data_IF_074695556121
#
_entry.id   IF_074695556121
#
_cell.length_a   1.000
_cell.length_b   1.000
_cell.length_c   1.000
_cell.angle_alpha   90.00
_cell.angle_beta   90.00
_cell.angle_gamma   90.00
#
_symmetry.space_group_name_H-M   'P 1'
#
loop_
_entity.id
_entity.type
_entity.pdbx_description
1 polymer ?
#
# COMPACT_ATOMS: atom_id res chain seq x y z
N UNK A 1 3.46 -17.02 6.01
CA UNK A 1 4.38 -16.94 6.56
C UNK A 1 4.37 -16.80 8.10
N UNK A 2 4.86 -17.32 9.44
CA UNK A 2 4.73 -16.77 10.56
C UNK A 2 3.58 -16.52 11.13
N UNK A 3 3.08 -15.57 10.50
CA UNK A 3 1.75 -15.15 10.85
C UNK A 3 0.41 -16.00 9.76
N UNK A 4 0.76 -16.74 9.34
CA UNK A 4 -0.50 -17.29 8.32
C UNK A 4 -0.39 -16.52 7.19
N UNK A 5 0.21 -15.78 6.84
CA UNK A 5 -0.09 -14.56 5.57
C UNK A 5 0.25 -15.58 4.93
N UNK A 6 -0.96 -15.19 3.54
CA UNK A 6 -1.08 -15.73 2.18
C UNK A 6 0.53 -14.86 1.49
N UNK A 7 1.42 -15.56 1.25
CA UNK A 7 2.47 -14.78 0.30
C UNK A 7 2.79 -14.63 -0.75
N UNK A 8 1.97 -15.89 -1.34
CA UNK A 8 1.73 -15.87 -2.98
C UNK A 8 0.69 -16.60 -3.02
N UNK A 9 -0.53 -16.75 -4.08
CA UNK A 9 -0.93 -17.42 -4.89
C UNK A 9 -0.85 -17.63 -5.96
N UNK A 10 -1.31 -18.71 -6.80
CA UNK A 10 -1.79 -18.97 -8.29
C UNK A 10 -3.43 -19.25 -8.74
N UNK A 11 -3.77 -18.12 -9.71
CA UNK A 11 -5.11 -17.87 -10.05
C UNK A 11 -5.02 -19.19 -11.07
N UNK A 12 -6.73 -19.81 -11.39
CA UNK A 12 -7.43 -20.50 -12.41
C UNK A 12 -6.16 -20.49 -13.47
N UNK A 13 -6.29 -18.99 -14.20
CA UNK A 13 -5.79 -19.05 -15.45
C UNK A 13 -4.03 -19.03 -15.16
N UNK A 14 -3.38 -19.40 -14.17
CA UNK A 14 -2.26 -19.65 -14.20
C UNK A 14 -1.39 -18.40 -13.67
N UNK A 15 -1.96 -17.07 -13.22
CA UNK A 15 -1.40 -16.45 -12.80
C UNK A 15 -0.66 -16.01 -12.00
N UNK A 16 0.63 -16.27 -11.06
CA UNK A 16 0.86 -15.92 -9.91
C UNK A 16 1.00 -14.63 -9.58
N UNK A 17 0.63 -14.51 -8.51
CA UNK A 17 0.35 -13.20 -7.69
C UNK A 17 1.44 -13.15 -6.54
N UNK A 18 2.01 -12.54 -6.11
CA UNK A 18 2.74 -11.95 -4.88
C UNK A 18 2.35 -11.02 -3.88
N UNK A 19 1.91 -10.92 -3.02
CA UNK A 19 2.09 -10.27 -1.23
C UNK A 19 2.78 -10.29 -0.54
N UNK A 20 3.30 -8.70 -0.38
CA UNK A 20 4.44 -8.56 0.03
C UNK A 20 3.55 -7.47 1.28
N UNK A 21 4.05 -8.14 2.86
CA UNK A 21 3.18 -7.79 3.87
C UNK A 21 4.18 -6.86 4.86
N UNK A 22 4.00 -5.81 4.74
CA UNK A 22 4.74 -4.67 6.00
C UNK A 22 3.79 -4.13 7.37
N UNK A 23 4.31 -3.65 8.27
CA UNK A 23 3.61 -3.06 9.69
C UNK A 23 3.32 -4.16 10.57
N UNK A 24 5.15 -5.02 10.63
CA UNK A 24 5.32 -6.13 11.26
C UNK A 24 4.42 -7.12 10.95
N UNK A 25 3.97 -7.46 9.90
CA UNK A 25 3.78 -8.60 8.81
C UNK A 25 1.68 -8.49 8.93
N UNK A 26 1.41 -7.36 9.20
CA UNK A 26 0.06 -7.14 9.37
C UNK A 26 -0.66 -7.32 8.50
N UNK A 27 0.03 -5.73 7.34
CA UNK A 27 -0.76 -5.31 6.10
C UNK A 27 -0.50 -5.99 5.04
N UNK A 28 -0.70 -5.19 3.68
CA UNK A 28 -0.35 -6.05 2.80
C UNK A 28 0.32 -4.45 2.19
N UNK A 29 1.43 -4.30 2.26
CA UNK A 29 1.86 -3.11 1.24
C UNK A 29 2.07 -3.19 -0.25
N UNK A 30 2.29 -4.36 -1.06
CA UNK A 30 2.86 -4.50 -2.25
C UNK A 30 1.70 -5.74 -3.06
N UNK A 31 1.02 -5.49 -3.72
CA UNK A 31 0.62 -6.65 -4.54
C UNK A 31 1.31 -6.64 -5.77
N UNK A 32 1.99 -7.80 -6.55
CA UNK A 32 2.51 -7.93 -7.96
C UNK A 32 2.21 -9.13 -8.29
N UNK A 33 1.03 -8.77 -9.26
CA UNK A 33 0.52 -9.54 -10.67
C UNK A 33 1.77 -9.80 -11.64
N UNK A 34 1.92 -11.48 -11.74
CA UNK A 34 2.67 -11.84 -12.60
C UNK A 34 4.00 -12.16 -12.19
N UNK A 35 4.37 -11.70 -11.19
CA UNK A 35 5.51 -12.24 -10.31
C UNK A 35 5.61 -13.20 -9.41
N UNK A 36 6.15 -14.25 -9.31
CA UNK A 36 6.68 -15.43 -8.00
C UNK A 36 7.33 -14.42 -7.29
N UNK A 37 7.60 -14.85 -5.95
CA UNK A 37 8.24 -14.34 -4.86
C UNK A 37 9.97 -14.63 -4.96
N UNK A 38 10.34 -15.57 -5.81
CA UNK A 38 11.36 -16.49 -6.02
C UNK A 38 11.95 -14.93 -7.22
N UNK A 39 11.29 -14.13 -8.02
CA UNK A 39 11.45 -13.66 -9.27
C UNK A 39 11.81 -11.85 -8.32
N UNK A 40 11.79 -11.76 -7.33
CA UNK A 40 11.98 -10.29 -6.78
C UNK A 40 13.24 -10.56 -5.39
N UNK A 41 13.83 -9.59 -6.10
CA UNK A 41 15.13 -9.39 -5.16
C UNK A 41 15.00 -9.20 -3.88
N UNK A 42 15.26 -10.19 -2.64
CA UNK A 42 15.02 -9.89 -1.08
C UNK A 42 15.36 -8.96 -0.60
N UNK A 43 16.23 -8.17 -1.14
CA UNK A 43 16.60 -6.78 -0.32
C UNK A 43 15.90 -5.56 -1.75
N UNK A 44 15.04 -5.66 -1.86
CA UNK A 44 14.13 -4.59 -2.69
C UNK A 44 12.61 -4.98 -1.86
N UNK A 45 12.10 -6.08 -1.09
CA UNK A 45 11.59 -6.40 -0.43
C UNK A 45 11.57 -5.94 1.85
N UNK A 46 12.76 -5.75 1.73
CA UNK A 46 13.20 -5.56 2.85
C UNK A 46 13.64 -3.94 2.89
N UNK A 47 13.48 -3.31 2.03
CA UNK A 47 13.74 -1.85 2.27
C UNK A 47 12.41 -1.84 2.50
N UNK A 48 11.08 -1.84 1.89
CA UNK A 48 9.63 -1.64 1.87
C UNK A 48 8.58 -2.05 3.35
N UNK A 49 9.73 -3.14 3.84
CA UNK A 49 9.06 -3.93 4.73
C UNK A 49 9.40 -2.99 6.15
N UNK A 50 11.06 -3.09 6.07
CA UNK A 50 11.47 -1.93 6.97
C UNK A 50 11.06 -0.60 7.30
N UNK A 51 10.68 -0.21 5.91
CA UNK A 51 10.31 1.77 6.13
C UNK A 51 8.65 1.42 6.57
N UNK A 52 7.85 0.32 6.62
CA UNK A 52 6.39 -0.08 6.75
C UNK A 52 6.52 -0.16 8.48
N UNK A 53 7.51 -1.13 8.85
CA UNK A 53 8.05 -1.33 10.21
C UNK A 53 8.25 0.35 11.19
N UNK A 54 9.14 0.82 10.29
CA UNK A 54 9.23 2.28 11.04
C UNK A 54 8.05 3.27 11.24
N UNK A 55 7.45 3.27 10.05
CA UNK A 55 6.42 4.02 9.80
C UNK A 55 4.79 3.12 10.77
N UNK A 56 5.14 1.73 11.00
CA UNK A 56 4.15 1.31 11.79
C UNK A 56 4.58 2.11 13.51
N UNK A 57 5.78 2.34 13.82
CA UNK A 57 6.52 2.48 14.73
C UNK A 57 6.09 4.18 15.13
N UNK A 58 6.31 5.21 14.49
CA UNK A 58 6.39 6.38 14.77
C UNK A 58 4.83 7.00 14.29
N UNK A 59 4.22 6.36 13.31
CA UNK A 59 3.14 7.05 13.11
C UNK A 59 2.80 8.27 12.84
N UNK A 60 3.84 9.00 12.10
CA UNK A 60 3.61 10.34 11.77
C UNK A 60 3.85 10.67 10.37
N UNK A 61 3.77 11.47 9.30
CA UNK A 61 3.62 12.47 8.01
C UNK A 61 4.85 12.17 7.36
N UNK A 62 5.99 12.65 8.11
CA UNK A 62 6.95 12.28 7.52
C UNK A 62 8.00 10.46 7.57
N UNK A 63 7.22 9.87 8.50
CA UNK A 63 7.72 8.46 8.49
C UNK A 63 6.73 7.50 7.07
N UNK A 64 5.60 7.93 7.30
CA UNK A 64 4.40 7.88 5.60
C UNK A 64 5.33 8.03 4.51
N UNK A 65 5.71 9.76 4.47
CA UNK A 65 6.18 10.16 3.47
C UNK A 65 7.64 9.37 2.47
N UNK A 66 8.42 8.61 3.65
CA UNK A 66 9.72 7.89 3.58
C UNK A 66 8.91 6.55 3.18
N UNK A 67 8.20 5.89 3.93
CA UNK A 67 7.43 4.56 3.72
C UNK A 67 7.14 4.84 2.12
N UNK A 68 6.24 5.89 1.59
CA UNK A 68 5.37 6.24 -0.09
C UNK A 68 6.82 6.37 -0.75
N UNK A 69 8.18 6.98 -0.46
CA UNK A 69 9.33 7.09 -1.26
C UNK A 69 9.51 5.46 -1.67
N UNK A 70 9.60 4.70 -0.46
CA UNK A 70 10.49 3.54 -0.73
C UNK A 70 9.33 2.42 -1.24
N UNK A 71 8.24 2.95 -1.68
CA UNK A 71 7.62 2.06 -2.64
C UNK A 71 7.27 2.10 -4.10
N UNK A 72 7.23 3.79 -4.30
CA UNK A 72 7.58 4.56 -5.32
C UNK A 72 9.10 3.98 -6.11
N UNK A 73 10.25 4.21 -5.48
CA UNK A 73 11.00 2.79 -5.69
C UNK A 73 11.27 2.03 -5.85
N UNK A 74 10.66 1.06 -4.78
CA UNK A 74 10.26 -0.53 -5.39
C UNK A 74 9.30 -0.72 -7.13
N UNK A 75 8.05 -0.16 -6.99
CA UNK A 75 7.40 0.42 -8.09
C UNK A 75 8.27 0.34 -9.19
N UNK A 76 9.26 1.21 -9.27
CA UNK A 76 9.90 2.22 -10.35
C UNK A 76 11.56 1.53 -10.46
N UNK A 77 11.63 -0.46 -10.03
CA UNK A 77 12.67 -0.39 -9.84
C UNK A 77 12.91 -1.20 -11.19
N UNK A 78 14.02 -1.53 -12.21
CA UNK A 78 13.99 -1.86 -14.01
C UNK A 78 13.70 -3.01 -13.72
N UNK A 79 14.37 -4.03 -12.94
CA UNK A 79 13.93 -5.79 -12.35
C UNK A 79 12.01 -6.01 -12.08
N UNK A 80 11.68 -4.54 -12.43
CA UNK A 80 10.23 -5.38 -11.75
C UNK A 80 9.03 -4.41 -12.92
N UNK A 81 9.28 -3.68 -14.07
CA UNK A 81 8.87 -3.19 -14.88
C UNK A 81 8.04 -3.92 -15.83
N UNK A 82 7.81 -5.38 -15.89
CA UNK A 82 7.31 -5.89 -16.17
C UNK A 82 5.88 -6.42 -16.05
N UNK A 83 6.12 -6.14 -14.03
CA UNK A 83 4.95 -6.08 -13.55
C UNK A 83 3.79 -5.27 -12.92
N UNK A 84 2.73 -5.40 -13.37
CA UNK A 84 1.45 -4.59 -12.82
C UNK A 84 1.99 -4.67 -10.87
N UNK A 85 1.81 -3.23 -10.41
CA UNK A 85 2.62 -3.72 -8.92
C UNK A 85 1.15 -3.07 -8.34
N UNK A 86 0.57 -2.69 -7.37
CA UNK A 86 -0.08 -1.88 -6.71
C UNK A 86 0.42 -2.05 -5.08
N UNK A 87 0.35 -0.36 -4.80
CA UNK A 87 1.18 -0.77 -3.36
C UNK A 87 0.05 0.10 -2.62
N UNK A 88 0.63 0.29 -0.77
CA UNK A 88 -0.72 0.67 -0.21
C UNK A 88 0.36 1.09 1.54
N UNK A 89 -0.53 2.46 1.95
CA UNK A 89 -0.31 2.72 3.28
C UNK A 89 -1.28 2.70 4.15
N UNK A 90 -1.09 2.71 5.66
CA UNK A 90 -1.98 2.69 6.47
C UNK A 90 -1.65 3.20 7.53
N UNK A 91 -2.40 4.38 8.25
CA UNK A 91 -3.01 4.41 9.75
C UNK A 91 -3.33 3.52 10.71
N UNK A 92 -2.68 3.24 11.54
CA UNK A 92 -2.94 2.20 12.62
C UNK A 92 -4.35 2.46 12.80
N UNK A 93 -5.37 2.06 13.54
CA UNK A 93 -6.41 2.12 13.83
C UNK A 93 -7.69 3.12 13.20
N UNK A 94 -6.94 3.28 11.59
CA UNK A 94 -7.91 4.31 11.05
C UNK A 94 -8.53 3.44 9.86
N UNK A 95 -7.39 3.07 9.12
CA UNK A 95 -7.07 2.24 7.92
C UNK A 95 -6.48 2.65 7.00
N UNK A 96 -6.49 2.07 5.38
CA UNK A 96 -5.60 3.00 4.32
C UNK A 96 -5.92 4.06 3.97
N UNK A 97 -4.52 4.70 4.14
CA UNK A 97 -3.66 5.96 4.49
C UNK A 97 -3.42 6.49 2.04
N UNK A 98 -3.13 5.94 1.48
CA UNK A 98 -2.87 5.63 0.19
C UNK A 98 -3.03 4.43 -0.37
N UNK A 99 -3.34 4.11 -1.80
CA UNK A 99 -2.88 3.28 -2.78
C UNK A 99 -2.69 4.02 -4.43
N UNK A 100 -1.52 3.22 -4.44
CA UNK A 100 -1.25 3.33 -5.80
C UNK A 100 -1.47 2.28 -7.15
N UNK A 101 -2.36 1.97 -7.55
CA UNK A 101 -2.44 1.16 -8.69
C UNK A 101 -1.19 1.17 -9.68
N UNK A 102 -1.22 -0.10 -11.04
CA UNK A 102 -0.27 0.21 -11.41
C UNK A 102 0.15 1.50 -12.51
N UNK A 103 -1.15 2.20 -12.74
CA UNK A 103 -1.67 3.51 -13.53
C UNK A 103 -0.20 4.49 -13.00
N UNK A 104 -0.11 4.43 -11.71
CA UNK A 104 0.99 4.92 -11.16
C UNK A 104 0.24 6.74 -10.38
N UNK A 105 -1.28 6.84 -10.62
CA UNK A 105 -2.28 7.64 -10.15
C UNK A 105 -2.43 7.47 -8.71
N UNK A 106 -1.64 8.00 -7.69
CA UNK A 106 -1.96 7.74 -6.40
C UNK A 106 -3.31 8.01 -5.66
N UNK A 107 -4.14 7.41 -5.00
CA UNK A 107 -5.23 7.84 -4.51
C UNK A 107 -5.07 7.96 -2.65
N UNK A 108 -5.24 8.90 -2.47
CA UNK A 108 -4.84 9.45 -0.74
C UNK A 108 -6.42 9.32 -0.03
N UNK A 109 -6.64 8.71 1.28
CA UNK A 109 -7.62 8.21 1.80
C UNK A 109 -7.62 9.47 2.64
N UNK A 110 -8.59 10.16 3.00
CA UNK A 110 -9.10 11.37 3.92
C UNK A 110 -10.19 10.91 5.07
N UNK A 111 -9.75 11.28 6.25
CA UNK A 111 -10.76 10.28 7.18
C UNK A 111 -11.53 11.87 7.57
N UNK A 112 -12.39 11.39 8.60
CA UNK A 112 -12.92 12.76 9.66
C UNK A 112 -12.75 12.31 10.76
N UNK A 113 -13.09 13.33 12.08
CA UNK A 113 -12.60 12.98 12.79
C UNK A 113 -12.82 11.97 14.01
N UNK A 114 -14.01 11.35 13.04
CA UNK A 114 -14.95 9.69 13.49
C UNK A 114 -14.04 8.60 13.02
N UNK A 115 -12.71 8.85 12.37
CA UNK A 115 -12.31 7.81 11.73
C UNK A 115 -12.74 7.14 10.31
N UNK A 116 -14.06 7.75 9.97
CA UNK A 116 -14.75 7.47 8.92
C UNK A 116 -14.25 7.86 7.28
N UNK A 117 -14.34 7.46 6.51
CA UNK A 117 -13.34 8.25 4.75
C UNK A 117 -14.42 8.82 4.49
N UNK A 118 -13.99 10.33 4.64
CA UNK A 118 -14.81 11.33 3.87
C UNK A 118 -13.94 11.53 2.69
N UNK A 119 -12.90 11.70 2.29
CA UNK A 119 -12.72 12.06 0.88
C UNK A 119 -11.67 11.15 0.02
N UNK A 120 -12.05 11.25 -0.97
CA UNK A 120 -10.43 10.24 -1.59
C UNK A 120 -10.08 11.33 -3.19
N UNK A 121 -8.60 11.84 -2.63
CA UNK A 121 -8.16 12.86 -3.36
C UNK A 121 -6.89 12.34 -4.49
N UNK A 122 -6.13 12.74 -5.28
CA UNK A 122 -5.74 12.53 -6.52
C UNK A 122 -4.17 13.09 -6.21
N UNK A 123 -2.94 11.75 -5.58
CA UNK A 123 -1.64 12.14 -5.58
C UNK A 123 -1.12 12.88 -4.00
N UNK A 124 -2.23 13.61 -3.68
CA UNK A 124 -2.04 14.01 -2.24
C UNK A 124 -3.50 14.73 -1.50
N UNK A 125 -3.18 15.00 0.02
CA UNK A 125 -3.94 15.12 0.55
C UNK A 125 -4.71 17.35 0.07
N UNK A 126 -4.01 17.96 -0.47
CA UNK A 126 -4.25 19.22 -1.57
C UNK A 126 -4.92 18.89 -2.73
N UNK A 127 -4.68 17.41 -3.68
CA UNK A 127 -5.08 16.87 -4.91
C UNK A 127 -6.31 16.92 -5.27
N UNK A 128 -6.52 16.45 -6.35
CA UNK A 128 -8.26 16.84 -7.20
C UNK A 128 -9.02 15.89 -6.26
N UNK A 129 -10.47 16.18 -5.44
CA UNK A 129 -10.90 15.09 -5.25
C UNK A 129 -11.65 14.34 -6.24
N UNK A 130 -11.40 12.83 -5.94
CA UNK A 130 -12.24 11.98 -6.67
C UNK A 130 -13.13 11.72 -6.13
N UNK A 131 -13.64 11.76 -4.64
CA UNK A 131 -14.57 11.13 -4.04
C UNK A 131 -14.79 12.00 -2.64
N UNK A 132 -16.27 12.16 -2.34
CA UNK A 132 -16.67 12.95 -1.13
C UNK A 132 -17.91 12.10 -0.53
N UNK A 133 -17.29 11.53 0.60
CA UNK A 133 -18.84 10.75 1.38
C UNK A 133 -19.54 11.54 2.55
N UNK A 134 -20.78 11.72 2.63
CA UNK A 134 -21.64 12.01 3.53
C UNK A 134 -22.75 11.45 4.45
N UNK A 135 -22.34 12.01 5.39
CA UNK A 135 -22.60 10.86 6.04
C UNK A 135 -24.14 11.46 7.53
N UNK A 136 -25.50 11.18 7.04
CA UNK A 136 -26.50 11.77 7.94
C UNK A 136 -27.06 10.77 8.74
N UNK A 137 -26.84 11.09 10.29
CA UNK A 137 -27.61 10.25 11.15
C UNK A 137 -28.79 11.17 11.56
N UNK A 138 -30.07 10.34 11.48
CA UNK A 138 -31.19 10.92 12.64
C UNK A 138 -30.58 10.47 14.15
N UNK A 139 -30.90 11.51 14.94
CA UNK A 139 -30.88 11.55 16.05
C UNK A 139 -32.15 10.51 16.82
#
# INVERSE_FOLDING_TARGET
DEKGNIQQYTSRSGVSTTIIWGYNKTQPIARIEGAKLSDITPSLIDNIVSASDNDAQLSTDASEQSLVSALDLFRNNSSLTAYPITTYTYDSLIGVTSITPPSGIREVYIYDTANRLKEVRENSVTGKMLKEYKYNYKN
#
